data_IF_545785312249
#
_entry.id   IF_545785312249
#
_cell.length_a   1.000
_cell.length_b   1.000
_cell.length_c   1.000
_cell.angle_alpha   90.00
_cell.angle_beta   90.00
_cell.angle_gamma   90.00
#
_symmetry.space_group_name_H-M   'P 1'
#
loop_
_entity.id
_entity.type
_entity.pdbx_description
1 polymer ?
#
# COMPACT_ATOMS: atom_id res chain seq x y z
N UNK A 1 -67.84 -48.43 6.22
CA UNK A 1 -66.05 -48.14 6.04
C UNK A 1 -65.52 -46.81 5.54
N UNK A 2 -64.81 -46.32 6.56
CA UNK A 2 -64.79 -44.57 6.83
C UNK A 2 -63.24 -44.33 6.49
N UNK A 3 -62.64 -43.93 5.50
CA UNK A 3 -61.18 -43.70 5.45
C UNK A 3 -60.73 -42.22 5.10
N UNK A 4 -60.42 -41.97 6.58
CA UNK A 4 -59.93 -40.29 6.87
C UNK A 4 -58.07 -40.29 6.66
N UNK A 5 -58.03 -39.67 5.20
CA UNK A 5 -56.83 -38.88 5.22
C UNK A 5 -56.19 -37.89 5.76
N UNK A 6 -55.04 -38.11 6.81
CA UNK A 6 -54.81 -37.45 7.48
C UNK A 6 -53.50 -36.64 6.43
N UNK A 7 -53.27 -35.54 6.21
CA UNK A 7 -52.07 -34.81 5.49
C UNK A 7 -51.53 -34.49 6.46
N UNK A 8 -50.02 -35.08 6.64
CA UNK A 8 -49.22 -34.29 7.89
C UNK A 8 -48.24 -33.06 6.66
N UNK A 9 -48.43 -31.73 7.35
CA UNK A 9 -48.14 -30.53 6.92
C UNK A 9 -46.83 -30.49 7.83
N UNK A 10 -45.78 -30.65 7.19
CA UNK A 10 -44.16 -30.89 7.57
C UNK A 10 -43.94 -29.10 7.46
N UNK A 11 -44.41 -27.98 8.85
CA UNK A 11 -43.55 -26.88 9.06
C UNK A 11 -42.34 -26.76 9.28
N UNK A 12 -41.56 -26.49 7.98
CA UNK A 12 -40.22 -26.54 8.33
C UNK A 12 -40.24 -24.99 8.87
N UNK A 13 -39.64 -24.81 9.97
CA UNK A 13 -39.30 -23.48 10.48
C UNK A 13 -38.36 -22.99 10.07
N UNK A 14 -37.78 -22.38 9.36
CA UNK A 14 -36.78 -21.33 9.34
C UNK A 14 -36.37 -20.40 10.80
N UNK A 15 -35.70 -20.81 11.24
CA UNK A 15 -35.21 -20.17 12.49
C UNK A 15 -34.52 -18.78 11.40
N UNK A 16 -34.44 -17.84 11.67
CA UNK A 16 -33.93 -16.66 10.88
C UNK A 16 -32.50 -16.91 12.17
N UNK A 17 -31.19 -17.08 11.82
CA UNK A 17 -30.27 -16.73 12.33
C UNK A 17 -29.60 -15.44 12.00
N UNK A 18 -29.76 -14.77 13.31
CA UNK A 18 -29.76 -13.37 13.37
C UNK A 18 -28.30 -13.42 13.87
N UNK A 19 -27.21 -13.32 12.93
CA UNK A 19 -25.67 -12.87 13.35
C UNK A 19 -25.96 -11.18 13.61
N UNK A 20 -25.81 -11.53 15.19
CA UNK A 20 -25.62 -9.59 15.92
C UNK A 20 -24.07 -9.34 14.84
N UNK A 21 -24.55 -8.68 14.17
CA UNK A 21 -23.14 -8.09 13.41
C UNK A 21 -22.32 -6.77 15.09
N UNK A 22 -21.41 -7.13 15.88
CA UNK A 22 -20.45 -6.58 16.87
C UNK A 22 -20.65 -5.03 16.51
N UNK A 23 -21.18 -3.83 16.72
CA UNK A 23 -21.30 -2.62 16.40
C UNK A 23 -19.49 -2.33 16.09
N UNK A 24 -19.26 -1.42 15.50
CA UNK A 24 -17.90 -1.43 14.76
C UNK A 24 -17.13 -0.23 16.08
N UNK A 25 -16.25 -0.85 16.60
CA UNK A 25 -15.92 -0.16 17.60
C UNK A 25 -14.41 0.60 17.04
N UNK A 26 -13.80 1.91 17.12
CA UNK A 26 -13.21 2.72 16.44
C UNK A 26 -11.98 2.65 17.81
N UNK A 27 -10.86 1.84 16.82
CA UNK A 27 -9.65 2.27 18.23
C UNK A 27 -8.81 3.37 18.68
N UNK A 28 -7.67 3.48 19.36
CA UNK A 28 -6.76 4.28 19.49
C UNK A 28 -6.53 5.22 18.13
N UNK A 29 -6.24 6.40 17.88
CA UNK A 29 -5.49 7.37 17.17
C UNK A 29 -4.18 6.71 17.00
N UNK A 30 -3.53 6.04 15.92
CA UNK A 30 -2.07 5.56 16.32
C UNK A 30 -1.22 7.10 15.35
N UNK A 31 -0.10 7.31 15.55
CA UNK A 31 0.79 7.97 14.89
C UNK A 31 1.87 6.68 14.55
N UNK A 32 1.54 6.53 13.12
CA UNK A 32 2.81 5.87 12.40
C UNK A 32 4.26 6.40 11.52
N UNK A 33 3.79 7.62 11.78
CA UNK A 33 4.99 8.23 11.00
C UNK A 33 6.13 8.91 12.09
N UNK A 34 5.60 8.78 13.45
CA UNK A 34 6.01 9.51 14.21
C UNK A 34 7.50 10.91 13.72
N UNK A 35 6.59 11.58 12.70
CA UNK A 35 7.64 12.09 12.02
C UNK A 35 7.87 13.91 11.85
N UNK A 36 8.96 14.76 12.28
CA UNK A 36 9.19 15.90 12.70
C UNK A 36 9.03 16.91 11.73
N UNK A 37 8.75 16.93 10.51
CA UNK A 37 8.32 17.31 9.36
C UNK A 37 7.32 16.56 8.70
N UNK A 38 6.03 17.44 8.95
CA UNK A 38 5.06 16.70 8.42
C UNK A 38 4.78 15.70 7.37
N UNK A 39 4.88 14.36 7.69
CA UNK A 39 4.34 13.30 6.33
C UNK A 39 3.25 13.84 6.08
N UNK A 40 3.32 14.05 4.45
CA UNK A 40 2.23 14.48 3.82
C UNK A 40 1.58 13.19 2.20
N UNK A 41 0.42 13.50 2.43
CA UNK A 41 0.59 12.23 1.05
C UNK A 41 0.37 11.07 1.66
N UNK A 42 -0.03 10.46 2.19
CA UNK A 42 -0.20 9.26 3.24
C UNK A 42 -1.42 8.48 2.28
N UNK A 43 -1.01 7.07 2.01
CA UNK A 43 -1.66 5.77 1.77
C UNK A 43 -1.87 4.67 2.89
N UNK A 44 -2.67 4.09 2.94
CA UNK A 44 -3.36 2.78 3.98
C UNK A 44 -3.43 1.62 2.98
N UNK A 45 -2.95 0.69 2.72
CA UNK A 45 -3.50 -0.68 2.27
C UNK A 45 -3.88 -1.07 3.64
N UNK A 46 -4.71 -2.28 3.29
CA UNK A 46 -5.09 -3.36 4.30
C UNK A 46 -5.11 -4.73 3.82
N UNK A 47 -5.34 -5.63 3.91
CA UNK A 47 -5.82 -7.10 3.65
C UNK A 47 -6.90 -7.49 4.21
N UNK A 48 -7.79 -8.57 3.58
CA UNK A 48 -9.11 -8.75 4.19
C UNK A 48 -8.94 -8.73 5.21
N UNK A 49 -8.49 -9.41 6.20
CA UNK A 49 -8.48 -10.14 7.57
C UNK A 49 -8.91 -8.75 8.41
N UNK A 50 -7.96 -7.61 7.61
CA UNK A 50 -7.41 -6.19 9.30
C UNK A 50 -6.09 -6.20 9.66
N UNK A 51 -6.05 -7.56 9.56
CA UNK A 51 -4.46 -7.78 10.07
C UNK A 51 -3.29 -7.41 9.52
N UNK A 52 -3.04 -7.45 8.69
CA UNK A 52 -1.93 -6.70 7.66
C UNK A 52 -2.45 -5.77 7.29
N UNK A 53 -1.39 -4.39 7.72
CA UNK A 53 -1.36 -2.94 7.60
C UNK A 53 -0.17 -2.67 6.89
N UNK A 54 -0.48 -1.74 5.42
CA UNK A 54 0.81 -1.15 4.92
C UNK A 54 0.68 0.44 4.82
N UNK A 55 1.05 1.08 5.40
CA UNK A 55 1.21 3.12 5.60
C UNK A 55 2.52 3.09 4.31
N UNK A 56 2.60 4.02 4.04
CA UNK A 56 3.44 5.20 3.35
C UNK A 56 2.86 6.40 3.16
N UNK A 57 4.02 7.37 3.23
CA UNK A 57 4.41 8.66 3.18
C UNK A 57 5.02 9.43 2.57
N UNK A 58 5.29 10.62 1.84
CA UNK A 58 6.52 11.40 1.99
C UNK A 58 7.25 11.26 2.82
N UNK A 59 8.41 10.99 2.65
CA UNK A 59 9.31 11.13 3.41
C UNK A 59 10.16 12.12 3.51
N UNK A 60 10.28 13.04 3.78
CA UNK A 60 10.87 14.30 3.75
C UNK A 60 12.51 14.26 4.94
N UNK A 61 12.40 13.09 5.60
CA UNK A 61 13.71 13.22 6.50
C UNK A 61 14.68 12.68 6.42
N UNK A 62 14.04 11.25 5.70
CA UNK A 62 15.31 10.64 5.28
C UNK A 62 16.37 10.27 4.04
N UNK A 63 15.33 9.96 2.69
CA UNK A 63 15.42 9.52 1.51
C UNK A 63 15.39 10.52 0.47
N UNK A 64 14.18 11.45 0.98
CA UNK A 64 13.41 11.97 -0.22
C UNK A 64 12.45 11.42 -1.09
N UNK A 65 12.29 10.21 -0.13
CA UNK A 65 11.78 9.32 -1.02
C UNK A 65 9.78 9.02 -0.41
N UNK A 66 9.29 7.95 -0.64
CA UNK A 66 8.50 7.15 -0.02
C UNK A 66 8.71 5.97 1.39
N UNK A 67 8.63 7.03 2.42
CA UNK A 67 8.13 6.35 3.94
C UNK A 67 7.61 5.00 4.24
N UNK A 68 7.76 4.40 4.53
CA UNK A 68 6.78 3.21 4.65
C UNK A 68 6.72 2.44 6.47
N UNK A 69 5.70 1.79 6.80
CA UNK A 69 5.72 0.91 7.69
C UNK A 69 4.89 0.01 7.40
N UNK A 70 4.72 -1.22 8.27
CA UNK A 70 3.42 -1.97 8.42
C UNK A 70 2.89 -2.45 9.25
N UNK A 71 1.75 -3.22 9.86
CA UNK A 71 1.19 -3.75 10.76
C UNK A 71 0.97 -5.32 10.70
N UNK A 72 1.11 -6.28 11.50
CA UNK A 72 0.51 -7.66 11.74
C UNK A 72 -0.66 -8.03 12.44
N UNK A 73 -0.93 -6.89 13.09
CA UNK A 73 -2.20 -7.01 14.22
C UNK A 73 -2.89 -5.65 14.14
N UNK A 74 -3.50 -5.45 13.00
CA UNK A 74 -4.28 -4.30 13.19
C UNK A 74 -4.06 -3.20 13.41
N UNK A 75 -3.08 -2.86 13.43
CA UNK A 75 -2.54 -1.30 13.39
C UNK A 75 -2.38 -1.17 15.04
N UNK A 76 -2.36 -2.42 16.32
CA UNK A 76 -2.14 -2.42 17.27
C UNK A 76 -0.29 -2.05 17.79
N UNK A 77 0.30 -2.47 16.91
CA UNK A 77 1.69 -2.24 16.52
C UNK A 77 2.27 -2.19 15.44
N UNK A 78 3.03 -1.24 14.90
CA UNK A 78 3.64 -0.76 13.59
C UNK A 78 5.27 -1.25 13.99
N UNK A 79 5.48 -1.80 12.46
CA UNK A 79 7.21 -1.90 12.96
C UNK A 79 7.98 -1.05 12.62
N UNK A 80 9.46 -0.55 12.80
CA UNK A 80 9.93 0.88 12.73
C UNK A 80 9.62 1.54 11.62
N UNK A 81 9.52 2.92 11.41
CA UNK A 81 9.68 3.39 9.87
C UNK A 81 11.07 3.16 9.49
N UNK A 82 11.24 2.61 7.84
CA UNK A 82 11.60 2.88 7.20
C UNK A 82 11.02 3.48 5.67
N UNK A 83 11.65 2.92 4.84
CA UNK A 83 11.26 3.60 3.16
C UNK A 83 11.10 2.04 2.35
N UNK A 84 9.98 2.67 1.11
CA UNK A 84 9.96 2.21 0.10
C UNK A 84 11.90 2.35 -1.30
N UNK A 85 12.00 1.25 -1.80
CA UNK A 85 13.29 1.32 -2.03
C UNK A 85 13.04 2.19 -3.49
N UNK A 86 12.46 3.23 -3.82
CA UNK A 86 12.81 4.02 -5.02
C UNK A 86 14.06 4.95 -5.34
N UNK A 87 14.50 4.96 -4.50
CA UNK A 87 15.90 6.13 -4.26
C UNK A 87 16.78 5.64 -4.45
N UNK A 88 17.91 6.11 -5.23
CA UNK A 88 19.60 6.25 -5.08
C UNK A 88 20.45 5.97 -4.16
N UNK A 89 19.41 6.04 -2.66
CA UNK A 89 20.68 5.67 -1.06
C UNK A 89 19.33 5.29 -0.78
N UNK A 90 19.52 5.39 1.06
CA UNK A 90 18.80 4.40 1.59
C UNK A 90 18.91 5.48 2.39
N UNK A 91 18.46 5.20 3.95
CA UNK A 91 17.72 6.10 4.99
C UNK A 91 19.34 7.19 5.88
N UNK A 92 20.22 6.46 5.33
CA UNK A 92 21.60 6.81 4.90
C UNK A 92 22.51 7.35 3.56
N UNK A 93 22.21 8.74 3.56
CA UNK A 93 22.16 9.43 1.78
C UNK A 93 23.86 8.62 1.19
N UNK A 94 24.42 8.57 2.04
CA UNK A 94 25.67 7.58 1.80
C UNK A 94 26.21 6.27 1.52
N UNK A 95 24.62 5.65 1.50
CA UNK A 95 24.91 4.06 1.33
C UNK A 95 23.93 3.62 -0.02
N UNK A 96 24.12 3.10 -0.79
CA UNK A 96 23.63 3.04 -1.81
C UNK A 96 22.09 2.73 -1.63
N UNK A 97 21.31 2.97 -2.26
CA UNK A 97 20.01 2.36 -2.09
C UNK A 97 19.72 1.30 -3.69
N UNK A 98 18.34 0.46 -3.72
CA UNK A 98 18.68 0.03 -4.90
C UNK A 98 17.10 0.30 -6.07
N UNK A 99 16.75 2.08 -5.69
CA UNK A 99 16.69 2.55 -6.60
C UNK A 99 17.87 3.40 -7.60
N UNK A 100 17.00 3.82 -8.38
CA UNK A 100 17.90 5.16 -9.19
C UNK A 100 18.04 6.58 -8.64
N UNK A 101 16.74 7.05 -8.59
CA UNK A 101 16.42 8.48 -8.48
C UNK A 101 16.75 9.52 -7.32
N UNK A 102 16.90 10.39 -7.40
CA UNK A 102 17.25 10.99 -6.29
C UNK A 102 15.93 11.61 -5.66
N UNK A 103 14.93 11.33 -6.21
CA UNK A 103 13.53 11.96 -5.06
C UNK A 103 12.61 11.12 -5.61
N UNK A 104 11.58 10.37 -4.70
CA UNK A 104 10.19 9.54 -4.74
C UNK A 104 9.48 10.46 -3.98
N UNK A 105 8.02 10.23 -4.21
CA UNK A 105 6.71 10.30 -3.37
C UNK A 105 5.38 10.46 -4.03
N UNK A 106 4.38 10.71 -3.11
CA UNK A 106 3.23 10.54 -3.12
C UNK A 106 3.11 9.10 -3.56
N UNK A 107 3.08 8.54 -2.32
CA UNK A 107 2.74 6.91 -2.39
C UNK A 107 1.38 6.86 -2.61
N UNK A 108 1.31 5.15 -3.31
CA UNK A 108 -0.30 4.52 -3.02
C UNK A 108 0.28 3.39 -2.76
N UNK A 109 -0.30 3.22 -1.47
CA UNK A 109 -0.36 1.35 -0.96
C UNK A 109 -1.46 0.34 -1.37
N UNK A 110 -1.83 -0.50 -1.79
CA UNK A 110 -2.81 -1.14 -2.12
C UNK A 110 -2.38 -3.01 -1.58
N UNK A 111 -3.42 -3.84 -0.86
CA UNK A 111 -3.12 -4.90 -0.95
C UNK A 111 -3.45 -6.07 -1.87
N UNK A 112 -2.65 -7.09 -2.92
CA UNK A 112 -2.76 -7.68 -3.71
C UNK A 112 -3.34 -8.98 -3.05
N UNK A 113 -4.47 -9.40 -3.44
CA UNK A 113 -4.79 -10.96 -2.30
C UNK A 113 -4.18 -11.99 -3.52
N UNK A 114 -3.93 -12.05 -4.73
CA UNK A 114 -3.37 -12.64 -5.69
C UNK A 114 -1.98 -13.15 -5.66
N UNK A 115 -0.95 -12.22 -4.63
CA UNK A 115 0.38 -12.62 -4.47
C UNK A 115 0.31 -12.67 -3.27
N UNK A 116 -0.65 -12.06 -2.16
CA UNK A 116 -0.39 -12.23 -0.79
C UNK A 116 0.85 -10.55 -0.28
N UNK A 117 0.81 -9.95 -0.96
CA UNK A 117 1.50 -8.53 -1.08
C UNK A 117 1.08 -7.32 -1.00
N UNK A 118 1.67 -6.24 -0.86
CA UNK A 118 1.09 -5.02 -1.12
C UNK A 118 1.85 -4.36 -2.46
N UNK A 119 0.86 -3.87 -3.79
CA UNK A 119 1.66 -3.26 -4.37
C UNK A 119 1.85 -1.63 -3.67
N UNK A 120 3.24 -0.94 -4.03
CA UNK A 120 3.21 0.33 -3.71
C UNK A 120 3.99 0.92 -4.85
N UNK A 121 3.38 1.60 -4.88
CA UNK A 121 3.27 3.31 -5.58
C UNK A 121 3.98 4.13 -5.47
N UNK A 122 4.98 5.18 -6.11
CA UNK A 122 5.41 6.12 -5.79
C UNK A 122 5.63 7.10 -7.32
N UNK A 123 5.96 8.18 -7.56
CA UNK A 123 6.56 9.39 -8.25
C UNK A 123 7.89 8.95 -7.79
N UNK A 124 8.67 9.34 -9.22
CA UNK A 124 10.13 9.33 -9.03
C UNK A 124 10.51 10.22 -9.86
N UNK A 125 11.68 11.33 -9.63
CA UNK A 125 12.34 12.91 -10.71
C UNK A 125 13.35 12.66 -10.03
N UNK A 126 14.10 13.64 -11.15
CA UNK A 126 15.27 14.02 -10.93
C UNK A 126 16.43 13.68 -12.00
N UNK A 127 16.12 12.48 -12.70
CA UNK A 127 17.12 12.24 -13.41
C UNK A 127 17.30 12.95 -14.44
N UNK A 128 16.20 13.52 -15.15
CA UNK A 128 15.88 14.34 -16.06
C UNK A 128 14.98 15.86 -16.01
N UNK A 129 15.30 17.14 -16.25
CA UNK A 129 14.50 18.16 -16.05
C UNK A 129 13.17 17.88 -16.82
N UNK A 130 11.78 18.14 -16.04
CA UNK A 130 10.64 18.02 -16.00
C UNK A 130 10.26 16.69 -16.09
N UNK A 131 10.98 15.56 -15.71
CA UNK A 131 10.82 14.44 -16.52
C UNK A 131 9.98 13.52 -14.81
N UNK A 132 8.87 12.68 -14.60
CA UNK A 132 7.91 12.02 -13.41
C UNK A 132 7.91 10.76 -14.52
N UNK A 133 8.65 9.82 -13.39
CA UNK A 133 8.15 8.17 -13.77
C UNK A 133 7.59 7.93 -12.65
N UNK A 134 6.33 7.36 -12.50
CA UNK A 134 5.40 6.44 -12.08
C UNK A 134 5.81 4.94 -11.88
N UNK A 135 6.34 4.50 -10.55
CA UNK A 135 6.83 3.55 -10.71
C UNK A 135 6.25 2.45 -9.55
N UNK A 136 5.90 1.44 -10.07
CA UNK A 136 5.46 0.19 -8.90
C UNK A 136 6.70 -0.55 -8.10
N UNK A 137 6.57 -1.06 -6.95
CA UNK A 137 7.17 -2.53 -6.52
C UNK A 137 6.06 -2.95 -5.78
N UNK A 138 6.45 -4.22 -4.95
CA UNK A 138 5.62 -4.84 -4.14
C UNK A 138 6.45 -5.25 -3.01
N UNK A 139 6.03 -5.18 -1.73
CA UNK A 139 6.28 -5.43 -0.50
C UNK A 139 5.30 -6.74 -0.21
N UNK A 140 6.30 -7.96 0.44
CA UNK A 140 5.78 -9.36 1.38
C UNK A 140 6.40 -8.99 2.75
N UNK A 141 5.16 -8.58 3.06
CA UNK A 141 4.72 -8.61 4.54
C UNK A 141 5.69 -10.10 4.85
N UNK A 142 5.59 -11.49 4.52
CA UNK A 142 6.01 -12.95 5.13
C UNK A 142 7.41 -12.50 5.50
N UNK A 143 7.82 -11.87 4.37
CA UNK A 143 9.92 -11.62 4.34
C UNK A 143 10.46 -10.96 4.88
N UNK A 144 9.52 -9.92 4.99
CA UNK A 144 10.36 -8.41 5.94
C UNK A 144 10.75 -8.99 7.57
N UNK A 145 12.13 -8.05 8.06
CA UNK A 145 12.48 -7.79 9.21
C UNK A 145 12.31 -6.40 9.86
N UNK A 146 11.23 -6.49 10.18
CA UNK A 146 11.04 -5.45 11.52
C UNK A 146 12.19 -5.19 12.28
N UNK A 147 13.22 -6.15 12.53
CA UNK A 147 14.24 -5.47 12.91
C UNK A 147 15.47 -5.19 12.27
N UNK A 148 15.59 -5.22 10.92
CA UNK A 148 16.05 -4.53 10.13
C UNK A 148 16.89 -3.37 10.71
N UNK A 149 17.92 -3.05 10.20
CA UNK A 149 18.49 -1.63 10.45
C UNK A 149 17.47 -0.81 9.56
N UNK A 150 17.29 0.46 9.82
CA UNK A 150 15.91 1.42 8.76
C UNK A 150 16.30 1.44 7.51
N UNK A 151 18.08 1.37 7.32
CA UNK A 151 18.27 1.57 5.99
C UNK A 151 18.84 0.91 4.93
N UNK A 152 17.81 -0.75 5.57
CA UNK A 152 17.75 -1.96 4.99
C UNK A 152 15.98 -2.14 4.39
N UNK A 153 15.25 -1.43 4.51
CA UNK A 153 14.00 -1.28 3.70
C UNK A 153 13.64 -2.73 4.26
N UNK A 154 13.41 -2.91 5.56
CA UNK A 154 12.93 -4.85 6.21
C UNK A 154 13.53 -6.06 5.38
N UNK A 155 14.51 -5.38 4.67
CA UNK A 155 15.13 -6.63 4.24
C UNK A 155 16.10 -6.86 3.15
N UNK A 156 16.22 -5.83 2.58
CA UNK A 156 16.94 -5.55 1.09
C UNK A 156 18.65 -5.96 1.41
N UNK A 157 19.31 -5.70 2.63
CA UNK A 157 20.11 -6.55 2.68
C UNK A 157 21.07 -7.34 3.54
N UNK A 158 19.72 -7.89 4.60
CA UNK A 158 19.90 -8.61 5.80
C UNK A 158 19.51 -9.93 5.57
N UNK A 159 19.95 -10.40 4.46
CA UNK A 159 20.28 -12.24 4.03
C UNK A 159 18.72 -12.57 4.00
N UNK A 160 18.50 -13.32 3.62
CA UNK A 160 17.11 -13.95 3.04
C UNK A 160 16.56 -13.31 1.61
N UNK A 161 15.41 -14.12 1.42
CA UNK A 161 14.67 -13.33 0.27
C UNK A 161 14.20 -12.10 0.36
N UNK A 162 14.27 -10.63 -0.47
CA UNK A 162 14.45 -9.52 -0.06
C UNK A 162 12.58 -9.24 0.00
N UNK A 163 12.21 -8.45 0.80
CA UNK A 163 11.10 -8.39 1.05
C UNK A 163 10.43 -7.30 -0.27
N UNK A 164 10.87 -6.77 -0.66
CA UNK A 164 10.70 -5.99 -1.96
C UNK A 164 11.12 -6.30 -3.40
N UNK A 165 10.20 -6.39 -4.23
CA UNK A 165 10.15 -6.50 -5.77
C UNK A 165 11.66 -5.29 -6.12
N UNK A 166 11.78 -5.39 -7.42
CA UNK A 166 12.37 -4.44 -8.32
C UNK A 166 10.96 -3.17 -8.83
N UNK A 167 12.27 -2.44 -9.16
CA UNK A 167 10.86 -1.46 -9.55
C UNK A 167 10.42 -1.81 -10.98
N UNK A 168 9.19 -1.50 -11.29
CA UNK A 168 8.45 -1.61 -12.36
C UNK A 168 8.55 -0.05 -13.07
N UNK A 169 8.28 -0.13 -14.27
CA UNK A 169 7.56 0.95 -14.58
C UNK A 169 6.21 1.21 -15.03
N UNK A 170 5.08 2.20 -14.81
CA UNK A 170 4.08 2.36 -14.89
C UNK A 170 3.51 3.07 -15.72
N UNK A 171 4.36 4.16 -15.81
CA UNK A 171 4.11 5.24 -16.90
C UNK A 171 5.31 5.81 -16.74
N UNK A 172 5.33 7.21 -18.01
CA UNK A 172 6.36 8.27 -17.78
C UNK A 172 5.97 9.52 -18.06
N UNK A 173 5.36 10.51 -16.89
CA UNK A 173 5.10 11.66 -17.83
C UNK A 173 6.07 12.93 -17.66
N UNK A 174 5.30 14.23 -18.38
CA UNK A 174 6.24 15.61 -18.21
C UNK A 174 5.12 16.35 -17.19
N UNK A 175 6.07 16.68 -16.39
CA UNK A 175 5.59 18.08 -15.71
C UNK A 175 6.25 19.65 -16.18
N UNK A 176 4.64 20.23 -16.45
CA UNK A 176 4.99 21.54 -16.74
C UNK A 176 5.60 22.72 -14.93
N UNK A 177 5.78 22.43 -14.05
CA UNK A 177 6.16 22.93 -13.03
C UNK A 177 7.47 22.74 -12.69
N UNK A 178 7.27 23.28 -11.39
CA UNK A 178 8.89 23.19 -10.52
C UNK A 178 8.88 21.76 -9.75
N UNK A 179 9.43 21.02 -9.58
CA UNK A 179 9.73 20.21 -8.69
C UNK A 179 9.60 19.79 -7.62
N UNK A 180 9.25 21.20 -6.81
CA UNK A 180 8.56 21.54 -5.20
C UNK A 180 7.61 22.08 -5.26
N UNK A 181 6.20 21.56 -4.57
CA UNK A 181 5.67 22.88 -3.92
C UNK A 181 4.38 23.86 -4.85
N UNK A 182 3.51 23.21 -4.53
CA UNK A 182 1.81 23.97 -4.69
C UNK A 182 1.51 25.26 -5.85
N UNK A 183 2.34 25.52 -7.01
CA UNK A 183 2.27 26.14 -8.42
C UNK A 183 2.08 25.33 -9.44
N UNK A 184 2.62 24.18 -9.54
CA UNK A 184 3.18 23.40 -10.41
C UNK A 184 1.65 22.46 -11.14
N UNK A 185 1.58 22.84 -12.40
CA UNK A 185 0.79 21.66 -13.35
C UNK A 185 1.45 20.42 -12.93
N UNK A 186 1.54 19.49 -12.04
CA UNK A 186 2.39 18.01 -11.48
C UNK A 186 1.10 17.48 -12.01
N UNK A 187 1.59 16.27 -12.98
CA UNK A 187 1.05 14.79 -12.55
C UNK A 187 0.75 14.23 -11.66
N UNK A 188 -0.43 14.46 -10.52
CA UNK A 188 -0.51 13.67 -9.26
C UNK A 188 -1.44 12.37 -9.08
N UNK A 189 -1.41 11.24 -8.24
CA UNK A 189 -2.38 9.93 -8.21
C UNK A 189 -2.32 10.24 -6.69
N UNK A 190 -3.61 9.97 -6.48
CA UNK A 190 -4.33 10.03 -5.14
C UNK A 190 -4.79 8.54 -4.80
N UNK A 191 -5.11 7.52 -5.83
CA UNK A 191 -5.74 6.78 -6.00
C UNK A 191 -5.33 5.53 -6.38
N UNK A 192 -5.11 3.87 -5.90
CA UNK A 192 -5.14 3.08 -6.42
C UNK A 192 -6.35 2.09 -6.16
N UNK A 193 -6.17 0.79 -6.82
CA UNK A 193 -6.82 -0.20 -6.66
C UNK A 193 -6.49 -1.56 -7.35
N UNK A 194 -6.80 -2.93 -6.92
CA UNK A 194 -6.30 -3.89 -7.17
C UNK A 194 -7.34 -4.66 -7.68
N UNK A 195 -8.00 -5.57 -8.68
CA UNK A 195 -9.03 -6.49 -9.29
C UNK A 195 -8.99 -7.56 -8.36
N UNK A 196 -9.42 -7.60 -7.33
CA UNK A 196 -10.23 -8.73 -6.80
C UNK A 196 -11.26 -9.57 -7.35
N UNK A 197 -12.09 -9.32 -8.54
CA UNK A 197 -13.07 -10.16 -9.06
C UNK A 197 -12.23 -11.25 -9.74
N UNK A 198 -13.51 -11.89 -9.83
CA UNK A 198 -12.92 -13.78 -10.28
C UNK A 198 -13.72 -14.09 -11.38
N UNK A 199 -14.10 -13.44 -11.73
CA UNK A 199 -15.59 -13.80 -12.80
C UNK A 199 -15.00 -13.34 -14.49
N UNK A 200 -16.05 -13.22 -15.01
CA UNK A 200 -15.87 -13.16 -16.70
C UNK A 200 -15.25 -11.59 -16.72
N UNK A 201 -14.37 -10.74 -17.15
CA UNK A 201 -13.95 -9.51 -17.90
C UNK A 201 -13.34 -9.16 -16.27
N UNK A 202 -12.86 -9.88 -15.32
CA UNK A 202 -12.00 -9.55 -14.32
C UNK A 202 -10.70 -10.11 -14.49
N UNK A 203 -9.85 -8.92 -14.23
CA UNK A 203 -8.04 -9.62 -13.97
C UNK A 203 -7.73 -9.61 -12.74
N UNK A 204 -7.97 -10.21 -11.82
CA UNK A 204 -7.57 -11.05 -10.87
C UNK A 204 -6.04 -10.29 -10.77
N UNK A 205 -6.05 -9.74 -9.68
CA UNK A 205 -4.52 -9.43 -9.14
C UNK A 205 -4.00 -8.11 -10.19
N UNK A 206 -4.63 -7.29 -11.08
CA UNK A 206 -4.01 -6.30 -11.71
C UNK A 206 -4.55 -4.84 -11.18
N UNK A 207 -3.18 -4.18 -10.59
CA UNK A 207 -3.10 -2.82 -10.20
C UNK A 207 -3.58 -1.81 -11.08
N UNK A 208 -4.46 -0.65 -10.47
CA UNK A 208 -5.46 0.02 -11.53
C UNK A 208 -4.92 1.20 -10.56
N UNK A 209 -4.02 2.44 -11.07
CA UNK A 209 -3.74 3.57 -10.53
C UNK A 209 -4.41 4.64 -11.30
N UNK A 210 -4.61 5.60 -10.73
CA UNK A 210 -5.41 7.05 -11.14
C UNK A 210 -4.10 8.13 -11.07
N UNK A 211 -3.50 8.55 -12.37
CA UNK A 211 -2.53 9.64 -12.28
C UNK A 211 -3.15 10.78 -13.60
N UNK A 212 -3.15 12.06 -12.73
CA UNK A 212 -3.70 12.82 -13.38
C UNK A 212 -3.12 14.42 -13.23
N UNK A 213 -3.14 15.71 -14.33
CA UNK A 213 -2.94 16.79 -13.88
C UNK A 213 -3.68 17.31 -13.56
N UNK A 214 -3.33 18.33 -12.91
CA UNK A 214 -4.42 19.29 -11.74
C UNK A 214 -4.22 20.48 -12.04
N UNK A 215 -4.89 21.78 -13.23
CA UNK A 215 -5.04 22.70 -13.56
C UNK A 215 -5.51 23.84 -12.32
#
# INVERSE_FOLDING_TARGET
MRKWLFMLTAVVALGAVTVSASAPSVGPIVNVTNSQFAGNEESLGMDSTGNLLAAAWNDWHFNDGCGFSYSTNGGSTWAPESFAPFTSFTNDPNVPGAGKFPIAGDPVVVWNPKFSTFDVVCQAFGLSAHQINLLATTFDPAKANAQANQNFSYGTQVGGAPAWTGLASVTIGSSNGSQKGSNGKFPDHEAGTVDTGTGPGHHFGRLYIAWAEFN
#
